data_IF_242136772654
#
_entry.id   IF_242136772654
#
_cell.length_a   1.000
_cell.length_b   1.000
_cell.length_c   1.000
_cell.angle_alpha   90.00
_cell.angle_beta   90.00
_cell.angle_gamma   90.00
#
_symmetry.space_group_name_H-M   'P 1'
#
loop_
_entity.id
_entity.type
_entity.pdbx_description
1 polymer ?
#
# COMPACT_ATOMS: atom_id res chain seq x y z
N UNK A 1 -4.10 32.16 21.90
CA UNK A 1 -5.13 32.56 21.31
C UNK A 1 -5.16 31.32 20.80
N UNK A 2 -6.58 31.13 20.17
CA UNK A 2 -6.24 29.51 19.77
C UNK A 2 -6.47 29.75 17.88
N UNK A 3 -5.42 29.44 17.06
CA UNK A 3 -5.37 29.65 15.92
C UNK A 3 -5.41 28.87 15.00
N UNK A 4 -5.42 28.37 13.69
CA UNK A 4 -5.62 27.72 12.88
C UNK A 4 -4.57 28.26 11.61
N UNK A 5 -3.82 27.00 11.07
CA UNK A 5 -2.70 26.99 9.94
C UNK A 5 -3.74 26.86 8.35
N UNK A 6 -3.56 26.86 7.19
CA UNK A 6 -3.29 26.04 6.10
C UNK A 6 -2.03 26.82 5.49
N UNK A 7 -2.09 25.53 4.99
CA UNK A 7 -0.70 25.54 4.04
C UNK A 7 -0.75 24.86 2.68
N UNK A 8 -0.93 25.60 1.90
CA UNK A 8 -0.85 25.50 0.40
C UNK A 8 0.39 24.84 -0.05
N UNK A 9 0.75 23.93 -0.44
CA UNK A 9 2.22 23.01 -0.51
C UNK A 9 2.51 23.15 -2.44
N UNK A 10 3.73 23.47 -2.54
CA UNK A 10 4.45 23.56 -3.81
C UNK A 10 5.88 23.50 -4.47
N UNK A 11 6.69 22.81 -5.06
CA UNK A 11 8.01 22.81 -4.97
C UNK A 11 9.32 23.59 -4.62
N UNK A 12 8.59 24.35 -5.16
CA UNK A 12 9.71 25.78 -4.29
C UNK A 12 9.59 27.26 -3.46
N UNK A 13 8.36 26.92 -3.42
CA UNK A 13 7.59 27.63 -2.42
C UNK A 13 6.46 27.04 -1.21
N UNK A 14 5.53 27.90 -0.27
CA UNK A 14 4.61 27.37 0.52
C UNK A 14 3.63 28.79 0.64
N UNK A 15 2.45 28.72 0.04
CA UNK A 15 1.57 29.90 0.71
C UNK A 15 0.94 28.94 2.67
N UNK A 16 1.11 30.34 2.96
CA UNK A 16 0.39 29.76 4.57
C UNK A 16 -0.19 31.54 4.78
N UNK A 17 -1.29 30.58 5.37
CA UNK A 17 -2.00 31.31 6.04
C UNK A 17 -2.67 30.98 7.49
N UNK A 18 -3.17 32.10 8.29
CA UNK A 18 -3.36 32.22 10.01
C UNK A 18 -4.41 32.53 10.24
N UNK A 19 -5.50 32.39 10.89
CA UNK A 19 -6.84 32.44 11.11
C UNK A 19 -6.89 32.34 12.68
N UNK A 20 -7.60 33.65 12.97
CA UNK A 20 -8.12 32.74 14.42
C UNK A 20 -9.31 32.17 14.49
N UNK A 21 -9.78 32.20 15.60
CA UNK A 21 -11.57 31.01 16.05
C UNK A 21 -12.45 32.68 15.12
N UNK A 22 -12.61 33.40 15.27
CA UNK A 22 -13.37 34.69 14.96
C UNK A 22 -13.38 34.20 13.24
N UNK A 23 -12.04 33.85 12.73
CA UNK A 23 -12.43 33.53 11.42
C UNK A 23 -11.28 34.85 10.27
N UNK A 24 -10.78 35.58 11.47
CA UNK A 24 -9.92 36.86 11.00
C UNK A 24 -8.59 36.33 10.47
N UNK A 25 -8.37 36.69 9.41
CA UNK A 25 -7.06 36.75 8.83
C UNK A 25 -6.05 37.41 9.71
N UNK A 26 -5.34 36.54 10.21
CA UNK A 26 -3.93 37.50 10.98
C UNK A 26 -2.88 37.66 10.39
N UNK A 27 -2.35 36.81 9.50
CA UNK A 27 -1.49 36.34 8.71
C UNK A 27 -0.88 35.79 7.23
N UNK A 28 -0.56 36.46 6.05
CA UNK A 28 -0.21 35.61 4.88
C UNK A 28 0.34 35.86 4.58
N UNK A 29 0.97 34.88 4.06
CA UNK A 29 3.19 35.03 3.93
C UNK A 29 3.52 33.66 2.79
N UNK A 30 4.22 34.23 1.72
CA UNK A 30 4.96 32.85 1.00
C UNK A 30 6.07 32.59 1.59
N UNK A 31 6.19 31.42 2.09
CA UNK A 31 7.72 30.85 2.77
C UNK A 31 8.55 29.97 1.59
N UNK A 32 9.77 29.75 1.83
CA UNK A 32 10.22 28.90 0.87
C UNK A 32 10.38 27.63 1.57
N UNK A 33 10.68 26.31 -0.01
CA UNK A 33 10.59 25.12 0.87
C UNK A 33 12.24 24.54 1.18
N UNK A 34 12.61 25.25 2.01
CA UNK A 34 14.12 25.34 3.02
C UNK A 34 13.73 25.54 4.33
N UNK A 35 14.81 24.85 5.14
CA UNK A 35 14.99 25.74 6.76
C UNK A 35 14.70 27.18 6.92
N UNK A 36 15.08 28.27 6.03
CA UNK A 36 15.02 29.55 6.35
C UNK A 36 13.29 30.04 5.96
N UNK A 37 12.77 28.91 5.35
CA UNK A 37 10.88 29.37 4.64
C UNK A 37 10.24 27.83 6.62
N UNK A 38 10.81 27.43 6.76
CA UNK A 38 10.62 26.78 8.23
C UNK A 38 10.49 27.50 9.14
N UNK A 39 12.03 27.97 9.09
CA UNK A 39 12.03 29.41 10.27
C UNK A 39 11.42 30.28 10.35
N UNK A 40 11.05 31.02 9.21
CA UNK A 40 9.70 32.19 9.27
C UNK A 40 8.49 31.61 9.65
N UNK A 41 8.06 30.63 9.18
CA UNK A 41 6.48 29.56 9.91
C UNK A 41 6.47 29.67 11.20
N UNK A 42 7.93 28.80 11.58
CA UNK A 42 7.69 28.95 13.15
C UNK A 42 7.42 30.09 14.23
N UNK A 43 8.36 31.54 13.24
CA UNK A 43 8.28 32.25 14.29
C UNK A 43 7.05 32.78 13.48
N UNK A 44 6.19 32.85 12.57
CA UNK A 44 4.61 33.91 12.82
C UNK A 44 3.68 32.66 13.49
N UNK A 45 4.12 31.16 13.56
CA UNK A 45 3.05 30.44 14.77
C UNK A 45 3.12 31.21 15.64
N UNK A 46 4.66 31.13 16.27
CA UNK A 46 4.83 31.52 17.97
C UNK A 46 4.21 33.08 18.03
N UNK A 47 4.49 33.77 16.84
CA UNK A 47 3.82 35.25 16.77
C UNK A 47 2.40 35.70 17.21
N UNK A 48 1.59 35.12 16.74
CA UNK A 48 0.74 34.69 16.35
C UNK A 48 -0.25 33.95 18.06
N UNK A 49 0.26 32.92 17.77
CA UNK A 49 -0.17 31.78 18.66
C UNK A 49 -0.47 32.50 20.61
N UNK A 50 0.59 33.72 21.00
CA UNK A 50 0.24 34.10 22.39
C UNK A 50 1.21 33.57 23.13
N UNK A 51 0.87 33.88 24.44
CA UNK A 51 1.80 33.10 25.69
C UNK A 51 1.04 31.82 26.19
N UNK A 52 -0.30 31.04 25.44
CA UNK A 52 -0.16 29.68 25.63
C UNK A 52 -0.14 29.00 24.31
N UNK A 53 1.00 29.46 23.94
CA UNK A 53 1.75 28.73 22.50
C UNK A 53 1.94 27.36 22.78
N UNK A 54 1.55 26.12 22.00
CA UNK A 54 1.68 24.81 22.33
C UNK A 54 1.99 23.96 21.56
N UNK A 55 0.67 24.07 20.64
CA UNK A 55 0.71 23.53 19.43
C UNK A 55 -0.50 24.10 18.67
N UNK A 56 -0.23 24.20 17.11
CA UNK A 56 -1.07 24.81 16.21
C UNK A 56 -1.75 23.55 15.05
N UNK A 57 -3.35 23.56 14.88
CA UNK A 57 -3.69 22.61 14.17
C UNK A 57 -3.32 23.35 12.44
N UNK A 58 -2.64 22.73 11.61
CA UNK A 58 -2.34 22.82 10.34
C UNK A 58 -2.16 21.85 9.38
N UNK A 59 -3.51 22.10 8.33
CA UNK A 59 -3.51 21.83 7.18
C UNK A 59 -3.03 21.89 6.05
N UNK A 60 -3.01 20.81 5.42
CA UNK A 60 -1.84 20.83 4.27
C UNK A 60 -2.56 19.86 3.50
N UNK A 61 -2.16 19.54 1.77
CA UNK A 61 -3.05 18.57 1.29
C UNK A 61 -2.27 17.35 1.13
N UNK A 62 -1.11 17.08 1.84
CA UNK A 62 0.16 15.99 1.61
C UNK A 62 0.22 15.55 3.12
N UNK A 63 0.30 14.11 2.93
CA UNK A 63 1.05 13.39 4.23
C UNK A 63 1.95 12.94 4.34
N UNK A 64 3.07 13.86 3.56
CA UNK A 64 4.66 13.72 3.13
C UNK A 64 5.36 14.53 3.13
N UNK A 65 6.60 14.73 3.30
CA UNK A 65 7.70 15.47 2.80
C UNK A 65 8.12 16.08 4.40
N UNK A 66 9.54 16.74 4.11
CA UNK A 66 10.52 17.12 5.19
C UNK A 66 9.68 18.74 5.84
N UNK A 67 8.58 19.44 5.46
CA UNK A 67 7.85 20.09 6.23
C UNK A 67 6.69 19.60 6.91
N UNK A 68 6.17 18.55 6.67
CA UNK A 68 5.19 18.00 7.27
C UNK A 68 6.18 16.90 8.61
N UNK A 69 7.06 16.45 8.40
CA UNK A 69 8.04 15.94 9.70
C UNK A 69 8.36 17.31 10.22
N UNK A 70 8.77 18.43 9.99
CA UNK A 70 9.27 19.23 10.73
C UNK A 70 7.99 19.99 11.84
N UNK A 71 7.05 19.73 11.15
CA UNK A 71 6.05 20.93 11.50
C UNK A 71 4.94 19.63 12.79
N UNK A 72 5.31 18.64 12.95
CA UNK A 72 5.36 17.31 13.24
C UNK A 72 6.60 17.13 14.24
N UNK A 73 7.68 17.38 14.29
CA UNK A 73 8.88 17.29 15.12
C UNK A 73 9.00 19.02 16.10
N UNK A 74 8.15 19.83 15.58
CA UNK A 74 7.85 21.22 16.64
C UNK A 74 6.94 21.40 17.41
N UNK A 75 5.94 20.11 17.18
CA UNK A 75 4.96 19.54 18.00
C UNK A 75 3.42 19.73 17.61
N UNK A 76 3.33 20.40 16.14
CA UNK A 76 2.20 20.82 15.52
C UNK A 76 1.09 19.70 15.15
N UNK A 77 -0.24 19.93 15.14
CA UNK A 77 -0.93 18.73 14.94
C UNK A 77 -1.34 19.24 13.58
N UNK A 78 -0.94 17.88 13.03
CA UNK A 78 -0.88 18.65 11.31
C UNK A 78 -2.05 17.46 10.78
N UNK A 79 -2.70 17.93 9.57
CA UNK A 79 -4.24 17.50 9.38
C UNK A 79 -3.72 17.29 7.56
N UNK A 80 -3.62 15.75 7.35
CA UNK A 80 -3.79 16.09 6.08
C UNK A 80 -4.62 15.96 5.26
N UNK A 81 -5.14 16.60 4.28
CA UNK A 81 -6.46 16.91 3.91
C UNK A 81 -6.74 16.43 2.62
N UNK A 82 -7.70 15.48 2.10
CA UNK A 82 -7.74 15.40 1.25
C UNK A 82 -8.37 16.45 0.14
N UNK A 83 -7.77 16.70 -1.39
CA UNK A 83 -7.86 17.31 -2.35
C UNK A 83 -9.31 17.76 -2.34
N UNK A 84 -9.80 16.46 -2.78
CA UNK A 84 -10.99 16.66 -3.10
C UNK A 84 -12.09 17.48 -2.44
N UNK A 85 -11.79 17.32 -0.72
CA UNK A 85 -12.87 17.77 0.11
C UNK A 85 -12.38 19.23 0.03
N UNK A 86 -11.04 19.59 -0.05
CA UNK A 86 -10.41 21.08 -0.22
C UNK A 86 -11.12 21.64 -1.39
N UNK A 87 -10.87 20.78 -2.58
CA UNK A 87 -12.11 21.31 -3.77
C UNK A 87 -13.41 21.63 -3.26
N UNK A 88 -14.47 20.77 -2.63
CA UNK A 88 -15.57 21.07 -2.28
C UNK A 88 -15.66 22.08 -1.39
N UNK A 89 -14.97 22.44 -0.22
CA UNK A 89 -15.35 23.48 0.71
C UNK A 89 -15.15 25.00 0.19
N UNK A 90 -13.87 24.41 -1.52
CA UNK A 90 -13.67 26.26 -2.28
C UNK A 90 -15.09 26.83 -2.95
N UNK A 91 -15.68 25.80 -3.59
CA UNK A 91 -16.85 25.60 -4.15
C UNK A 91 -17.88 26.78 -3.08
N UNK A 92 -17.97 26.57 -1.46
CA UNK A 92 -18.45 26.87 -1.39
C UNK A 92 -18.47 28.42 -0.61
N UNK A 93 -16.98 28.64 -0.88
CA UNK A 93 -17.05 30.23 -0.82
C UNK A 93 -17.00 30.77 -1.81
N UNK A 94 -16.63 30.65 -2.92
CA UNK A 94 -16.22 31.08 -4.27
C UNK A 94 -17.24 30.33 -5.60
N UNK A 95 -18.06 30.96 -5.98
CA UNK A 95 -18.84 30.70 -7.12
C UNK A 95 -18.12 30.71 -8.43
N UNK A 96 -17.13 31.60 -8.57
CA UNK A 96 -16.27 32.49 -9.96
C UNK A 96 -15.18 31.53 -10.35
N UNK A 97 -14.96 30.33 -9.59
CA UNK A 97 -14.08 29.00 -10.28
C UNK A 97 -12.77 29.75 -9.91
N UNK A 98 -12.59 30.65 -9.80
CA UNK A 98 -11.02 31.20 -9.25
C UNK A 98 -10.05 30.94 -8.45
N UNK A 99 -9.20 30.24 -8.70
CA UNK A 99 -8.10 29.58 -7.89
C UNK A 99 -6.93 30.48 -7.84
N UNK A 100 -6.36 30.67 -6.50
CA UNK A 100 -5.31 31.57 -6.73
C UNK A 100 -4.51 30.60 -5.18
N UNK A 101 -3.21 30.60 -5.00
CA UNK A 101 -2.55 29.79 -4.42
C UNK A 101 -2.51 30.16 -2.71
N UNK A 102 -2.30 31.49 -2.57
CA UNK A 102 -2.65 32.10 -1.50
C UNK A 102 -3.88 32.21 -1.08
N UNK A 103 -5.25 31.93 -1.43
CA UNK A 103 -6.67 31.59 -1.25
C UNK A 103 -6.90 30.24 -0.61
N UNK A 104 -5.67 29.24 -1.39
CA UNK A 104 -5.98 27.48 -1.33
C UNK A 104 -5.53 27.56 0.86
N UNK A 105 -4.40 28.21 0.56
CA UNK A 105 -3.95 28.43 2.06
C UNK A 105 -4.69 28.88 3.06
N UNK A 106 -5.67 29.42 2.26
CA UNK A 106 -6.72 30.43 3.43
C UNK A 106 -7.70 29.50 3.44
N UNK A 107 -8.02 28.90 2.48
CA UNK A 107 -9.45 27.77 2.74
C UNK A 107 -9.02 26.67 3.08
N UNK A 108 -7.55 26.23 3.78
CA UNK A 108 -7.25 25.45 4.41
C UNK A 108 -7.51 25.52 5.41
N UNK A 109 -6.57 26.84 5.95
CA UNK A 109 -6.80 27.78 7.73
C UNK A 109 -8.49 27.60 7.99
N UNK A 110 -9.54 27.87 7.44
CA UNK A 110 -10.88 27.78 7.37
C UNK A 110 -11.52 26.47 7.41
N UNK A 111 -11.22 25.58 6.82
CA UNK A 111 -11.41 24.14 6.45
C UNK A 111 -11.14 23.59 8.22
N UNK A 112 -10.08 23.95 8.57
CA UNK A 112 -10.22 23.57 9.95
C UNK A 112 -10.90 24.14 11.31
N UNK A 113 -10.45 25.38 11.05
CA UNK A 113 -11.48 26.14 11.91
C UNK A 113 -12.89 25.77 12.03
N UNK A 114 -13.87 25.58 10.69
CA UNK A 114 -14.84 25.42 10.89
C UNK A 114 -15.45 23.44 10.95
N UNK A 115 -14.29 22.43 10.41
CA UNK A 115 -14.69 21.73 10.61
C UNK A 115 -13.53 20.57 10.78
N UNK A 116 -12.99 20.44 11.89
CA UNK A 116 -11.77 20.06 12.53
C UNK A 116 -12.00 18.85 13.39
N UNK A 117 -13.45 18.69 13.50
CA UNK A 117 -14.12 17.25 14.20
C UNK A 117 -14.06 16.61 13.01
N UNK A 118 -14.39 16.62 11.39
CA UNK A 118 -14.76 15.76 10.55
C UNK A 118 -13.24 15.45 9.81
N UNK A 119 -12.55 16.05 10.09
CA UNK A 119 -11.12 15.71 10.33
C UNK A 119 -9.97 15.26 11.21
N UNK A 120 -9.21 14.22 10.49
CA UNK A 120 -7.98 13.35 11.42
C UNK A 120 -6.98 13.96 11.56
N UNK A 121 -6.23 14.04 12.85
CA UNK A 121 -4.64 14.78 12.46
C UNK A 121 -4.16 13.23 12.03
N UNK A 122 -3.09 13.39 11.67
CA UNK A 122 -1.72 12.90 11.37
C UNK A 122 -1.63 11.72 12.35
N UNK A 123 -1.84 10.25 12.14
CA UNK A 123 -1.32 9.54 13.11
C UNK A 123 -0.06 9.24 14.27
N UNK A 124 0.03 9.28 15.01
CA UNK A 124 1.45 9.44 15.63
C UNK A 124 2.28 8.04 15.77
N UNK A 125 2.76 7.42 14.52
CA UNK A 125 2.92 6.67 14.21
C UNK A 125 4.76 6.76 14.78
N UNK A 126 5.31 5.60 15.54
CA UNK A 126 6.64 6.41 16.01
C UNK A 126 7.74 5.86 14.84
N UNK A 127 8.50 6.15 14.79
CA UNK A 127 10.06 6.20 14.31
C UNK A 127 10.20 4.89 13.48
N UNK A 128 9.75 3.99 14.44
CA UNK A 128 10.31 2.60 13.69
C UNK A 128 9.01 2.24 12.98
N UNK A 129 7.61 2.35 13.29
CA UNK A 129 6.84 1.96 12.54
C UNK A 129 6.85 3.01 11.12
N UNK A 130 7.19 4.28 10.84
CA UNK A 130 7.19 5.02 10.15
C UNK A 130 8.59 4.27 9.10
N UNK A 131 9.57 4.11 9.79
CA UNK A 131 10.87 3.43 9.01
C UNK A 131 10.53 1.81 8.13
N UNK A 132 9.77 1.40 9.15
CA UNK A 132 8.72 0.08 8.25
C UNK A 132 7.96 0.17 7.25
N UNK A 133 7.32 1.59 7.22
CA UNK A 133 5.90 2.12 6.11
C UNK A 133 7.06 2.35 4.91
N UNK A 134 8.27 3.05 4.99
CA UNK A 134 9.02 3.55 4.52
C UNK A 134 9.82 2.16 3.07
N UNK A 135 10.21 1.06 4.06
CA UNK A 135 10.68 0.00 3.29
C UNK A 135 9.77 -0.76 3.06
N UNK A 136 8.74 -1.08 3.45
CA UNK A 136 7.71 -1.99 2.96
C UNK A 136 7.21 -1.23 1.82
N UNK A 137 6.59 -0.32 1.42
CA UNK A 137 6.27 0.77 0.29
C UNK A 137 7.70 0.69 -0.86
N UNK A 138 8.75 0.78 -0.81
CA UNK A 138 9.77 0.93 -1.80
C UNK A 138 10.28 -0.41 -2.24
N UNK A 139 9.65 -1.93 -0.73
CA UNK A 139 10.00 -2.91 -1.35
C UNK A 139 9.10 -3.43 -2.95
N UNK A 140 7.75 -3.02 -2.14
CA UNK A 140 6.39 -2.94 -2.98
C UNK A 140 6.56 -2.64 -4.29
N UNK A 141 7.37 -1.09 -4.24
CA UNK A 141 7.05 -1.04 -5.95
C UNK A 141 8.41 -1.78 -6.23
N UNK A 142 9.39 -1.81 -6.23
CA UNK A 142 10.18 -2.78 -6.87
C UNK A 142 9.42 -4.21 -7.24
N UNK A 143 9.07 -4.82 -6.60
CA UNK A 143 7.98 -5.93 -6.90
C UNK A 143 7.47 -5.32 -7.96
N UNK A 144 6.14 -4.67 -8.02
CA UNK A 144 5.66 -3.56 -8.91
C UNK A 144 6.18 -3.59 -10.37
N UNK A 145 7.46 -3.28 -10.35
CA UNK A 145 8.23 -2.59 -11.37
C UNK A 145 8.86 -3.62 -11.67
N UNK A 146 8.86 -4.42 -11.70
CA UNK A 146 9.69 -6.09 -11.51
C UNK A 146 8.40 -7.12 -12.35
N UNK A 147 7.24 -6.66 -11.89
CA UNK A 147 6.42 -7.51 -12.90
C UNK A 147 5.81 -6.65 -14.00
N UNK A 148 5.70 -5.33 -14.07
CA UNK A 148 5.96 -4.68 -14.99
C UNK A 148 6.79 -5.17 -16.26
N UNK A 149 8.34 -4.86 -15.89
CA UNK A 149 9.08 -5.26 -16.99
C UNK A 149 9.18 -6.85 -16.81
N UNK A 150 8.70 -7.79 -16.19
CA UNK A 150 9.00 -9.29 -16.99
C UNK A 150 7.92 -9.33 -18.12
N UNK A 151 6.52 -8.36 -17.85
CA UNK A 151 5.82 -8.45 -18.86
C UNK A 151 6.01 -7.71 -20.19
N UNK A 152 7.00 -6.70 -19.69
CA UNK A 152 7.47 -5.86 -20.85
C UNK A 152 8.28 -7.30 -21.74
N UNK A 153 9.67 -7.73 -21.36
CA UNK A 153 10.31 -8.62 -21.36
C UNK A 153 9.05 -10.12 -22.38
N UNK A 154 8.51 -10.18 -21.44
CA UNK A 154 7.26 -11.49 -22.29
C UNK A 154 7.01 -10.93 -23.27
N UNK A 155 6.21 -9.79 -23.45
CA UNK A 155 5.70 -9.15 -25.10
C UNK A 155 6.85 -9.20 -26.11
N UNK A 156 8.01 -8.37 -25.86
CA UNK A 156 9.00 -8.61 -26.54
C UNK A 156 8.97 -9.92 -27.05
N UNK A 157 9.25 -10.91 -26.53
CA UNK A 157 9.87 -12.18 -26.77
C UNK A 157 8.67 -12.95 -27.96
N UNK A 158 7.59 -12.64 -27.69
CA UNK A 158 6.41 -13.06 -28.33
C UNK A 158 6.58 -12.97 -29.58
N UNK A 159 7.31 -11.24 -30.08
CA UNK A 159 6.96 -10.89 -31.27
C UNK A 159 8.66 -11.51 -32.10
N UNK A 160 9.42 -11.88 -31.74
CA UNK A 160 10.57 -12.68 -32.16
C UNK A 160 11.25 -13.94 -31.54
N UNK A 161 11.04 -14.26 -30.35
CA UNK A 161 12.28 -15.23 -30.02
C UNK A 161 11.57 -16.32 -28.90
N UNK A 162 10.09 -17.15 -29.69
CA UNK A 162 8.40 -17.66 -28.67
C UNK A 162 9.04 -19.03 -28.08
N UNK A 163 10.84 -19.49 -28.63
CA UNK A 163 10.74 -20.28 -28.13
C UNK A 163 11.87 -20.23 -26.18
N UNK A 164 12.15 -19.02 -26.15
CA UNK A 164 12.05 -18.41 -24.74
C UNK A 164 10.82 -18.46 -23.88
N UNK A 165 9.95 -18.30 -24.48
CA UNK A 165 8.81 -18.58 -23.49
C UNK A 165 8.12 -19.72 -23.35
N UNK A 166 8.57 -20.63 -24.37
CA UNK A 166 8.68 -22.21 -23.91
C UNK A 166 9.28 -22.86 -22.89
N UNK A 167 10.77 -22.38 -23.02
CA UNK A 167 11.95 -22.54 -22.05
C UNK A 167 11.65 -22.22 -20.44
N UNK A 168 11.09 -20.92 -20.65
CA UNK A 168 10.99 -20.56 -19.05
C UNK A 168 9.59 -20.33 -19.01
N UNK A 169 8.87 -20.58 -17.98
CA UNK A 169 7.72 -20.30 -17.13
C UNK A 169 7.60 -19.15 -16.17
N UNK A 170 8.99 -18.40 -15.44
CA UNK A 170 8.93 -17.44 -15.48
C UNK A 170 10.33 -16.82 -15.46
N UNK A 171 10.79 -15.88 -16.26
CA UNK A 171 11.31 -14.72 -16.90
C UNK A 171 11.92 -14.06 -15.72
N UNK A 172 11.58 -13.49 -14.41
CA UNK A 172 12.32 -13.35 -13.25
C UNK A 172 13.38 -13.98 -13.04
N UNK A 173 13.16 -15.43 -13.26
CA UNK A 173 14.32 -16.48 -12.42
C UNK A 173 15.88 -16.27 -12.84
N UNK A 174 16.48 -15.95 -11.85
CA UNK A 174 17.87 -16.47 -12.35
C UNK A 174 18.36 -16.71 -13.65
N UNK A 175 18.12 -18.18 -13.69
CA UNK A 175 17.95 -18.96 -14.77
C UNK A 175 17.73 -18.50 -15.94
N UNK A 176 16.57 -17.71 -15.78
CA UNK A 176 15.88 -17.10 -17.22
C UNK A 176 16.84 -16.17 -17.54
N UNK A 177 17.23 -15.09 -16.96
CA UNK A 177 17.89 -14.23 -17.15
C UNK A 177 19.44 -14.77 -17.08
N UNK A 178 20.24 -15.02 -16.50
CA UNK A 178 21.29 -15.56 -16.85
C UNK A 178 21.24 -16.28 -18.69
N UNK A 179 20.62 -17.36 -18.90
CA UNK A 179 20.46 -17.59 -20.50
C UNK A 179 19.89 -16.27 -21.34
N UNK A 180 18.79 -15.45 -21.25
CA UNK A 180 18.75 -14.32 -21.80
C UNK A 180 19.79 -13.35 -22.22
N UNK A 181 20.70 -13.11 -21.06
CA UNK A 181 21.89 -12.24 -20.96
C UNK A 181 22.79 -12.76 -21.89
N UNK A 182 22.81 -14.29 -21.90
CA UNK A 182 23.83 -14.80 -23.18
C UNK A 182 23.51 -15.11 -23.93
N UNK A 183 22.36 -15.61 -24.59
CA UNK A 183 22.20 -15.49 -25.99
C UNK A 183 20.52 -15.18 -25.77
N UNK A 184 20.35 -13.67 -26.34
CA UNK A 184 19.22 -12.68 -26.11
C UNK A 184 17.97 -12.84 -27.42
N UNK A 185 18.83 -13.52 -28.17
CA UNK A 185 18.13 -14.23 -29.68
C UNK A 185 18.18 -15.73 -30.06
N UNK A 186 17.35 -15.94 -30.77
CA UNK A 186 17.01 -17.29 -31.04
C UNK A 186 18.13 -18.07 -31.76
N UNK A 187 18.80 -17.16 -33.04
CA UNK A 187 20.03 -17.19 -33.36
C UNK A 187 21.07 -17.38 -32.24
N UNK A 188 21.20 -17.67 -31.40
CA UNK A 188 22.38 -16.98 -30.15
C UNK A 188 21.92 -18.15 -29.60
N UNK A 189 20.74 -18.53 -29.37
CA UNK A 189 20.49 -19.31 -28.17
C UNK A 189 20.91 -20.83 -28.80
N UNK A 190 20.28 -20.76 -30.53
CA UNK A 190 20.48 -22.02 -30.88
C UNK A 190 21.87 -22.24 -31.11
N UNK A 191 23.01 -21.42 -30.97
CA UNK A 191 24.14 -21.79 -30.95
C UNK A 191 25.08 -22.69 -29.39
N UNK A 192 24.18 -22.59 -28.67
CA UNK A 192 24.39 -23.10 -27.15
C UNK A 192 23.91 -24.34 -26.79
N UNK A 193 25.52 -24.95 -26.81
CA UNK A 193 25.71 -26.55 -26.47
C UNK A 193 25.46 -27.26 -25.08
N UNK A 194 24.77 -28.22 -25.39
CA UNK A 194 24.31 -28.79 -23.54
C UNK A 194 25.12 -28.50 -22.74
N UNK A 195 26.56 -28.38 -22.94
CA UNK A 195 27.39 -27.81 -21.92
C UNK A 195 27.49 -26.46 -21.59
N UNK A 196 27.22 -25.77 -22.71
CA UNK A 196 27.26 -24.02 -22.40
C UNK A 196 26.07 -24.19 -20.73
N UNK A 197 24.94 -24.90 -21.64
CA UNK A 197 23.63 -24.79 -21.00
C UNK A 197 23.85 -25.48 -19.16
N UNK A 198 24.55 -26.46 -19.52
CA UNK A 198 24.73 -26.71 -17.86
C UNK A 198 25.27 -25.59 -17.29
N UNK A 199 26.63 -24.84 -17.91
CA UNK A 199 27.14 -24.09 -16.71
C UNK A 199 26.60 -23.14 -16.48
N UNK A 200 25.52 -22.21 -17.38
CA UNK A 200 24.83 -21.36 -17.23
C UNK A 200 23.86 -21.74 -16.35
N UNK A 201 23.51 -22.72 -15.95
CA UNK A 201 22.65 -23.14 -15.09
C UNK A 201 22.93 -23.40 -13.74
N UNK A 202 24.56 -23.59 -14.01
CA UNK A 202 24.96 -23.98 -12.59
C UNK A 202 25.90 -22.36 -12.15
N UNK A 203 25.71 -21.79 -12.86
CA UNK A 203 26.25 -19.96 -12.52
C UNK A 203 25.20 -19.30 -12.04
N UNK A 204 23.51 -19.64 -12.68
CA UNK A 204 22.55 -19.65 -11.72
C UNK A 204 21.64 -20.39 -10.28
N UNK A 205 23.07 -21.10 -10.21
CA UNK A 205 22.90 -21.69 -9.15
C UNK A 205 21.80 -22.93 -8.64
N UNK A 206 21.67 -23.35 -9.97
CA UNK A 206 20.67 -24.57 -10.01
C UNK A 206 21.45 -26.07 -9.77
N UNK A 207 22.88 -25.92 -9.67
CA UNK A 207 23.69 -26.86 -9.66
C UNK A 207 23.57 -27.53 -11.34
N UNK A 208 24.47 -28.68 -11.29
CA UNK A 208 24.25 -29.85 -12.61
C UNK A 208 23.33 -30.05 -13.53
N UNK A 209 22.31 -29.92 -14.06
CA UNK A 209 21.26 -30.26 -14.22
C UNK A 209 21.18 -30.76 -15.90
N UNK A 210 21.62 -31.97 -16.39
CA UNK A 210 21.84 -32.10 -17.92
C UNK A 210 20.36 -32.48 -18.61
N UNK A 211 19.41 -32.71 -17.48
CA UNK A 211 18.21 -33.00 -17.91
C UNK A 211 17.78 -31.69 -18.61
N UNK A 212 17.66 -30.52 -17.89
CA UNK A 212 17.19 -29.39 -17.94
C UNK A 212 17.81 -28.87 -19.18
N UNK A 213 19.20 -28.65 -19.23
CA UNK A 213 20.03 -28.12 -20.71
C UNK A 213 19.87 -29.10 -21.34
N UNK A 214 19.28 -30.67 -21.23
CA UNK A 214 18.87 -30.93 -22.79
C UNK A 214 17.68 -30.78 -23.54
N UNK A 215 16.68 -30.51 -22.38
CA UNK A 215 15.03 -29.71 -22.90
C UNK A 215 15.43 -28.41 -23.89
N UNK A 216 16.42 -27.36 -22.71
CA UNK A 216 16.45 -26.10 -23.40
C UNK A 216 17.27 -26.72 -24.86
N UNK A 217 18.39 -27.34 -24.95
CA UNK A 217 18.77 -27.37 -26.21
C UNK A 217 17.65 -27.70 -27.36
N UNK A 218 16.62 -28.53 -27.33
CA UNK A 218 15.68 -28.86 -27.67
C UNK A 218 14.99 -27.82 -28.37
N UNK A 219 14.85 -27.48 -27.07
CA UNK A 219 13.83 -25.89 -27.17
C UNK A 219 14.24 -25.22 -28.44
N UNK A 220 15.82 -24.27 -28.01
CA UNK A 220 16.08 -23.77 -28.75
C UNK A 220 17.02 -23.96 -30.00
N UNK A 221 16.91 -25.44 -30.61
CA UNK A 221 16.99 -25.64 -31.77
C UNK A 221 15.84 -26.25 -32.36
N UNK A 222 14.70 -25.92 -31.98
CA UNK A 222 13.32 -26.20 -32.73
C UNK A 222 13.20 -25.09 -34.23
N UNK A 223 12.48 -25.32 -35.27
CA UNK A 223 12.38 -24.58 -36.00
C UNK A 223 10.88 -23.91 -36.00
N UNK A 224 11.45 -22.61 -35.76
CA UNK A 224 10.29 -21.39 -35.59
C UNK A 224 10.29 -20.38 -36.53
N UNK A 225 9.45 -19.63 -36.88
CA UNK A 225 9.29 -18.49 -37.66
C UNK A 225 10.48 -17.36 -37.37
N UNK A 226 11.04 -16.60 -38.11
CA UNK A 226 12.24 -15.69 -37.61
C UNK A 226 11.85 -14.49 -38.25
N UNK A 227 12.47 -13.66 -37.41
CA UNK A 227 12.83 -12.06 -38.29
C UNK A 227 14.48 -11.87 -38.82
N UNK A 228 14.03 -11.08 -39.60
CA UNK A 228 15.38 -10.60 -40.10
C UNK A 228 16.43 -10.60 -39.50
N UNK A 229 17.61 -10.95 -39.95
CA UNK A 229 18.81 -11.17 -38.76
C UNK A 229 19.15 -9.79 -38.09
N UNK A 230 19.02 -8.42 -39.16
CA UNK A 230 19.21 -7.17 -38.41
C UNK A 230 18.34 -6.59 -37.26
N UNK A 231 17.15 -7.22 -37.73
CA UNK A 231 16.08 -7.04 -37.16
C UNK A 231 16.14 -7.86 -35.66
N UNK A 232 16.70 -8.82 -35.50
CA UNK A 232 16.33 -9.84 -34.49
C UNK A 232 17.81 -9.32 -33.83
N UNK A 233 19.28 -8.94 -34.09
CA UNK A 233 20.19 -8.51 -33.37
C UNK A 233 19.54 -7.25 -32.57
N UNK A 234 18.51 -6.35 -33.18
CA UNK A 234 18.37 -4.70 -32.41
C UNK A 234 17.33 -5.59 -31.21
N UNK A 235 16.44 -6.23 -31.42
CA UNK A 235 15.49 -6.94 -30.46
C UNK A 235 16.49 -7.49 -29.77
N UNK A 236 17.63 -8.21 -30.10
CA UNK A 236 17.86 -8.56 -28.93
C UNK A 236 18.97 -7.85 -28.22
N UNK A 237 19.45 -6.71 -28.23
CA UNK A 237 19.85 -5.63 -27.68
C UNK A 237 18.71 -5.17 -26.78
N UNK A 238 17.23 -4.84 -27.34
CA UNK A 238 16.42 -4.41 -26.28
C UNK A 238 16.02 -5.52 -24.85
N UNK A 239 16.16 -7.40 -25.25
CA UNK A 239 15.83 -7.76 -24.34
C UNK A 239 17.12 -7.63 -23.68
N UNK A 240 18.84 -7.60 -23.64
CA UNK A 240 19.80 -7.54 -22.92
C UNK A 240 19.60 -6.06 -21.83
N UNK A 241 18.68 -5.43 -22.58
CA UNK A 241 18.84 -4.23 -21.79
C UNK A 241 17.65 -4.71 -20.43
N UNK A 242 16.15 -4.92 -21.14
CA UNK A 242 15.03 -5.14 -19.60
C UNK A 242 15.92 -6.31 -18.98
N UNK A 243 16.95 -7.34 -19.18
CA UNK A 243 17.22 -8.17 -18.56
C UNK A 243 18.63 -8.09 -17.21
N UNK A 244 19.11 -7.00 -18.03
CA UNK A 244 20.05 -6.22 -17.00
C UNK A 244 19.44 -4.86 -16.02
N UNK A 245 18.12 -4.81 -16.36
CA UNK A 245 16.93 -4.13 -15.41
C UNK A 245 16.31 -4.95 -14.51
N UNK A 246 15.91 -5.83 -15.10
CA UNK A 246 15.40 -7.16 -14.12
C UNK A 246 16.40 -7.92 -13.19
N UNK A 247 17.99 -8.03 -13.45
CA UNK A 247 18.74 -8.39 -12.42
C UNK A 247 18.96 -7.57 -11.59
N UNK A 248 19.17 -6.32 -11.89
CA UNK A 248 19.34 -5.47 -11.09
C UNK A 248 18.26 -5.13 -9.88
N UNK A 249 16.50 -5.18 -10.35
CA UNK A 249 15.72 -4.98 -9.72
C UNK A 249 15.54 -6.38 -8.55
N UNK A 250 15.73 -7.28 -9.02
CA UNK A 250 16.14 -8.54 -8.40
C UNK A 250 16.79 -8.44 -7.08
N UNK A 251 18.22 -7.74 -7.11
CA UNK A 251 19.15 -8.05 -6.40
C UNK A 251 18.46 -6.74 -5.28
N UNK A 252 18.32 -5.60 -5.60
CA UNK A 252 17.71 -4.45 -4.89
C UNK A 252 16.31 -4.90 -3.66
N UNK A 253 15.62 -5.55 -4.57
CA UNK A 253 14.20 -6.47 -3.56
C UNK A 253 14.45 -7.27 -2.57
N UNK A 254 16.01 -8.18 -2.92
CA UNK A 254 16.42 -8.52 -1.92
C UNK A 254 17.07 -8.28 -0.43
N UNK A 255 17.62 -6.81 -1.33
CA UNK A 255 18.52 -6.32 0.05
C UNK A 255 17.44 -5.44 0.54
N UNK A 256 16.71 -5.11 0.03
CA UNK A 256 15.09 -4.21 0.60
C UNK A 256 13.89 -5.07 1.64
N UNK A 257 14.47 -6.59 0.95
CA UNK A 257 13.61 -7.36 1.93
C UNK A 257 14.36 -7.69 3.36
N UNK A 258 15.27 -7.98 3.15
CA UNK A 258 16.64 -8.15 4.15
C UNK A 258 16.49 -6.68 5.06
N UNK A 259 16.55 -5.91 4.90
CA UNK A 259 16.51 -4.34 5.70
C UNK A 259 15.00 -4.12 6.39
N UNK A 260 14.29 -4.29 5.76
CA UNK A 260 12.52 -4.66 5.89
C UNK A 260 12.77 -5.59 7.27
N UNK A 261 13.34 -6.69 6.98
CA UNK A 261 13.03 -8.12 8.50
C UNK A 261 13.69 -7.33 9.70
N UNK A 262 14.88 -6.76 9.67
CA UNK A 262 15.54 -6.60 10.21
C UNK A 262 15.05 -5.21 11.06
N UNK A 263 14.05 -4.25 10.32
CA UNK A 263 13.19 -3.44 10.92
C UNK A 263 12.02 -3.64 11.48
N UNK A 264 11.71 -4.58 10.42
CA UNK A 264 10.07 -5.36 11.16
C UNK A 264 10.32 -5.92 12.60
N UNK A 265 11.78 -6.72 12.52
CA UNK A 265 11.56 -7.64 13.89
C UNK A 265 11.98 -7.04 14.95
N UNK A 266 12.31 -5.52 15.08
CA UNK A 266 12.70 -4.52 16.12
C UNK A 266 11.28 -4.25 16.80
N UNK A 267 10.16 -4.33 16.33
CA UNK A 267 9.18 -3.62 16.39
C UNK A 267 8.33 -4.41 17.58
N UNK A 268 7.70 -3.38 18.73
CA UNK A 268 7.14 -4.62 19.70
C UNK A 268 5.91 -5.32 19.19
N UNK A 269 5.32 -5.01 18.20
CA UNK A 269 3.67 -5.47 17.71
C UNK A 269 4.19 -6.81 16.57
N UNK A 270 5.98 -7.12 16.32
CA UNK A 270 5.99 -7.93 15.20
C UNK A 270 5.71 -9.40 15.62
N UNK A 271 6.03 -9.98 16.75
CA UNK A 271 5.58 -10.99 17.31
C UNK A 271 4.15 -11.43 17.35
N UNK A 272 2.64 -10.57 17.06
CA UNK A 272 1.47 -10.20 17.60
C UNK A 272 1.28 -10.60 16.01
N UNK A 273 1.96 -9.63 15.37
CA UNK A 273 1.60 -9.39 13.71
C UNK A 273 1.85 -11.06 13.28
N UNK A 274 3.22 -11.09 12.78
CA UNK A 274 3.83 -12.82 12.42
C UNK A 274 2.46 -13.84 12.99
N UNK A 275 2.82 -14.32 14.44
CA UNK A 275 1.71 -15.06 14.91
C UNK A 275 0.18 -15.32 13.83
N UNK A 276 -0.23 -14.02 13.04
CA UNK A 276 -1.46 -14.50 12.41
C UNK A 276 -1.43 -15.36 11.64
N UNK A 277 -2.34 -16.13 11.32
CA UNK A 277 -2.12 -17.22 10.25
C UNK A 277 -1.90 -16.59 8.72
N UNK A 278 -0.94 -17.16 8.53
CA UNK A 278 -0.74 -16.48 6.71
C UNK A 278 0.04 -14.85 6.46
N UNK A 279 -0.03 -14.02 7.63
CA UNK A 279 0.94 -13.15 8.23
C UNK A 279 2.48 -13.23 8.13
N UNK A 280 3.36 -14.07 7.34
CA UNK A 280 4.55 -14.23 7.44
C UNK A 280 5.04 -12.88 7.61
N UNK A 281 6.55 -12.66 7.65
CA UNK A 281 7.62 -11.31 7.89
C UNK A 281 7.24 -10.16 6.74
N UNK A 282 7.29 -9.93 5.26
CA UNK A 282 6.87 -9.38 4.12
C UNK A 282 6.12 -9.09 4.17
N UNK A 283 4.71 -9.87 4.75
CA UNK A 283 3.32 -9.12 4.18
C UNK A 283 3.09 -8.92 5.63
N UNK A 284 3.57 -9.36 6.67
CA UNK A 284 3.36 -8.71 8.31
C UNK A 284 3.61 -7.34 8.27
N UNK A 285 5.26 -6.91 8.16
CA UNK A 285 5.73 -5.62 7.71
C UNK A 285 4.74 -4.34 6.80
N UNK A 286 4.77 -4.87 5.46
CA UNK A 286 3.74 -3.97 4.69
C UNK A 286 2.02 -4.08 5.60
N UNK A 287 1.63 -4.71 6.17
CA UNK A 287 0.39 -4.65 7.40
C UNK A 287 0.39 -3.51 7.93
N UNK A 288 1.66 -3.70 8.79
CA UNK A 288 1.94 -2.84 9.72
C UNK A 288 2.08 -1.39 9.25
N UNK A 289 3.10 -1.20 7.93
CA UNK A 289 3.32 0.02 7.53
C UNK A 289 2.38 0.71 6.77
N UNK A 290 1.55 0.39 6.45
CA UNK A 290 0.13 1.12 6.21
C UNK A 290 -1.04 1.19 6.82
N UNK A 291 -1.33 0.46 8.01
CA UNK A 291 -1.82 0.09 9.27
C UNK A 291 -1.11 1.80 10.32
N UNK A 292 0.09 1.56 10.32
CA UNK A 292 0.82 2.50 11.23
C UNK A 292 0.74 1.58 12.84
N UNK A 293 1.39 1.95 13.82
CA UNK A 293 1.03 1.38 14.84
C UNK A 293 0.43 2.58 16.03
N UNK A 294 0.14 3.07 15.51
CA UNK A 294 -0.59 4.59 16.41
C UNK A 294 -1.77 3.71 16.59
N UNK A 295 -2.11 3.26 17.82
CA UNK A 295 -3.66 2.61 18.82
C UNK A 295 -4.37 3.22 18.67
N UNK A 296 -4.60 5.06 18.39
CA UNK A 296 -5.50 5.35 18.29
C UNK A 296 -6.35 5.96 16.81
N UNK A 297 -5.10 5.77 15.40
CA UNK A 297 -5.74 5.93 14.12
C UNK A 297 -7.08 5.69 13.45
N UNK A 298 -7.19 4.39 14.30
CA UNK A 298 -8.36 3.59 14.05
C UNK A 298 -9.65 3.40 14.88
N UNK A 299 -10.63 3.96 15.20
CA UNK A 299 -11.35 3.77 16.35
C UNK A 299 -12.16 2.26 16.58
N UNK A 300 -12.85 1.64 15.30
CA UNK A 300 -12.60 0.45 15.17
C UNK A 300 -12.46 -0.61 13.84
N UNK A 301 -12.38 -1.54 13.95
CA UNK A 301 -12.20 -2.82 13.02
C UNK A 301 -12.87 -2.04 11.42
N UNK A 302 -14.61 -1.74 11.53
CA UNK A 302 -14.90 -1.33 10.43
C UNK A 302 -13.79 -0.39 9.77
N UNK A 303 -13.26 0.59 10.48
CA UNK A 303 -12.59 1.36 9.67
C UNK A 303 -11.23 0.76 9.48
N UNK A 304 -10.54 0.08 9.82
CA UNK A 304 -9.71 -0.50 9.36
C UNK A 304 -10.06 -1.45 7.86
N UNK A 305 -10.91 -1.67 8.22
CA UNK A 305 -11.52 -2.40 6.90
C UNK A 305 -11.80 -1.62 5.46
N UNK A 306 -12.52 -0.34 5.92
CA UNK A 306 -12.82 0.30 4.87
C UNK A 306 -11.87 1.13 4.29
N UNK A 307 -10.43 1.41 5.00
CA UNK A 307 -9.64 1.98 4.88
C UNK A 307 -8.49 0.74 3.82
N UNK A 308 -8.26 -0.07 3.83
CA UNK A 308 -7.44 -1.65 3.54
C UNK A 308 -8.81 -1.37 1.99
N UNK A 309 -9.96 -1.25 2.08
CA UNK A 309 -10.79 -1.24 1.09
C UNK A 309 -11.66 -2.93 0.69
N UNK A 310 -11.34 -3.44 1.73
CA UNK A 310 -11.92 -4.75 1.87
C UNK A 310 -13.82 -4.98 2.18
N UNK A 311 -14.30 -3.65 2.79
CA UNK A 311 -15.57 -3.62 2.76
C UNK A 311 -16.17 -3.13 1.80
N UNK A 312 -17.34 -3.33 1.73
CA UNK A 312 -18.17 -2.52 0.30
C UNK A 312 -18.92 -1.13 0.44
N UNK A 313 -19.29 -0.98 -0.61
CA UNK A 313 -20.05 0.55 0.11
C UNK A 313 -21.19 0.16 -0.59
N UNK A 314 -22.22 0.65 -0.07
CA UNK A 314 -23.67 0.64 -0.41
C UNK A 314 -24.02 2.04 -0.93
N UNK A 315 -25.11 1.75 -1.79
CA UNK A 315 -25.25 3.17 -2.60
C UNK A 315 -26.49 3.00 -2.25
N UNK A 316 -27.42 3.85 -1.48
CA UNK A 316 -28.97 3.47 -1.53
C UNK A 316 -29.29 4.76 -1.77
N UNK A 317 -30.77 4.73 -1.85
CA UNK A 317 -31.84 5.66 -2.34
C UNK A 317 -33.34 5.25 -1.71
N UNK A 318 -33.99 5.81 -1.28
CA UNK A 318 -35.90 5.64 -1.20
C UNK A 318 -36.07 4.64 -1.90
N UNK A 319 -35.84 4.72 -3.49
CA UNK A 319 -36.36 3.59 -4.58
C UNK A 319 -34.81 1.94 -5.15
N UNK A 320 -33.73 2.53 -4.52
CA UNK A 320 -32.82 1.62 -5.00
C UNK A 320 -31.51 1.26 -4.29
N UNK A 321 -31.35 0.01 -4.15
CA UNK A 321 -30.38 -0.04 -3.06
C UNK A 321 -29.11 -1.38 -4.06
N UNK A 322 -28.18 -0.93 -4.20
CA UNK A 322 -26.75 -1.57 -4.72
C UNK A 322 -25.84 -1.44 -3.87
N UNK A 323 -24.68 -2.29 -3.59
CA UNK A 323 -23.76 -2.71 -2.98
C UNK A 323 -22.87 -2.80 -4.21
N UNK A 324 -21.94 -2.21 -4.12
CA UNK A 324 -20.60 -1.94 -4.98
C UNK A 324 -19.22 -2.29 -3.94
N UNK A 325 -18.19 -2.60 -4.71
CA UNK A 325 -16.82 -2.59 -4.73
C UNK A 325 -16.19 -0.91 -4.21
N UNK A 326 -15.53 -0.90 -3.34
CA UNK A 326 -14.34 0.02 -3.11
C UNK A 326 -13.56 0.15 -4.21
N UNK A 327 -13.42 1.01 -5.10
CA UNK A 327 -12.20 1.26 -6.10
C UNK A 327 -11.18 2.27 -5.48
N UNK A 328 -11.34 3.35 -4.41
CA UNK A 328 -10.89 4.35 -3.89
C UNK A 328 -10.58 3.74 -2.65
N UNK A 329 -9.57 3.07 -2.52
CA UNK A 329 -8.87 2.56 -1.05
C UNK A 329 -7.49 2.65 -1.13
N UNK A 330 -6.70 2.37 -0.06
CA UNK A 330 -5.11 2.28 0.02
C UNK A 330 -5.36 1.20 -1.08
N UNK A 331 -4.21 0.80 -1.96
CA UNK A 331 -3.89 0.13 -3.12
C UNK A 331 -2.93 -1.04 -2.69
N UNK A 332 -1.86 -0.48 -1.54
CA UNK A 332 -1.15 -1.14 -1.09
C UNK A 332 -1.36 -2.37 0.21
N UNK A 333 -2.24 -1.90 0.97
CA UNK A 333 -2.68 -2.41 1.96
C UNK A 333 -3.58 -3.37 1.66
N UNK A 334 -4.57 -3.14 0.24
CA UNK A 334 -5.58 -4.26 -0.10
C UNK A 334 -5.00 -5.21 -0.91
N UNK A 335 -3.55 -5.21 -1.66
CA UNK A 335 -2.88 -6.08 -1.89
C UNK A 335 -2.36 -7.11 -1.03
N UNK A 336 -1.76 -6.41 0.40
CA UNK A 336 -1.27 -7.20 1.19
C UNK A 336 -2.23 -8.07 1.99
N UNK A 337 -3.47 -7.47 2.41
CA UNK A 337 -5.01 -7.88 2.42
C UNK A 337 -5.26 -9.56 1.73
N UNK A 338 -4.98 -8.70 0.57
CA UNK A 338 -5.53 -10.14 -0.20
C UNK A 338 -4.48 -11.75 -0.54
N UNK A 339 -3.46 -10.87 -0.23
CA UNK A 339 -2.28 -12.02 -0.61
C UNK A 339 -2.54 -12.20 1.07
N UNK A 340 -2.57 -11.99 2.05
CA UNK A 340 -2.78 -12.64 3.95
C UNK A 340 -4.22 -13.89 3.60
N UNK A 341 -5.19 -12.94 3.27
CA UNK A 341 -6.55 -14.08 2.79
C UNK A 341 -5.96 -15.27 1.91
N UNK A 342 -5.14 -15.09 0.92
CA UNK A 342 -4.67 -16.60 0.44
C UNK A 342 -3.50 -17.15 1.17
N UNK A 343 -2.95 -16.40 1.59
CA UNK A 343 -1.83 -17.38 2.26
C UNK A 343 -2.45 -17.60 3.54
N UNK A 344 -3.62 -17.34 4.53
CA UNK A 344 -3.66 -18.05 5.33
C UNK A 344 -4.75 -19.46 5.49
N UNK A 345 -5.15 -19.40 4.14
CA UNK A 345 -6.12 -20.87 3.52
C UNK A 345 -5.03 -22.23 3.58
N UNK A 346 -3.84 -21.66 3.66
CA UNK A 346 -3.02 -23.26 4.06
C UNK A 346 -2.85 -23.45 5.13
N UNK A 347 -2.65 -21.87 6.22
CA UNK A 347 -2.09 -22.12 7.62
C UNK A 347 -2.84 -21.89 8.50
N UNK A 348 -4.32 -21.40 8.40
CA UNK A 348 -5.43 -21.52 9.20
C UNK A 348 -7.01 -22.42 8.14
N UNK A 349 -7.41 -23.43 9.49
CA UNK A 349 -8.41 -24.73 8.97
C UNK A 349 -9.55 -23.54 9.22
N UNK A 350 -9.64 -22.64 9.89
CA UNK A 350 -11.26 -21.92 9.86
C UNK A 350 -11.08 -21.36 8.55
N UNK A 351 -9.64 -20.37 8.22
CA UNK A 351 -9.96 -19.89 7.22
C UNK A 351 -10.22 -20.77 5.66
N UNK A 352 -9.52 -21.64 5.79
CA UNK A 352 -9.82 -22.73 4.54
C UNK A 352 -11.88 -23.10 4.54
N UNK A 353 -11.96 -23.55 5.79
CA UNK A 353 -13.15 -24.17 5.72
C UNK A 353 -14.10 -22.95 5.53
N UNK A 354 -13.98 -21.72 6.21
CA UNK A 354 -15.10 -20.43 5.33
C UNK A 354 -14.49 -19.80 3.94
N UNK A 355 -13.67 -20.10 3.18
CA UNK A 355 -13.65 -19.74 2.00
C UNK A 355 -13.89 -20.91 1.07
N UNK A 356 -13.76 -22.26 1.68
CA UNK A 356 -14.83 -23.13 0.66
C UNK A 356 -16.23 -22.94 0.76
N UNK A 357 -16.60 -22.88 1.96
CA UNK A 357 -18.82 -22.74 2.91
C UNK A 357 -19.24 -21.16 1.40
N UNK A 358 -18.21 -20.17 1.22
CA UNK A 358 -18.30 -18.97 0.29
C UNK A 358 -18.26 -19.65 -1.48
N UNK A 359 -17.04 -20.32 -1.10
CA UNK A 359 -17.34 -21.45 -3.17
C UNK A 359 -17.85 -22.18 -3.29
N UNK A 360 -18.56 -22.55 -2.56
CA UNK A 360 -19.68 -23.79 -2.37
C UNK A 360 -21.19 -22.96 -2.74
N UNK A 361 -21.25 -21.63 -2.00
CA UNK A 361 -22.38 -20.63 -2.27
C UNK A 361 -22.38 -19.88 -3.39
N UNK A 362 -21.36 -20.51 -3.96
CA UNK A 362 -21.60 -19.44 -5.35
C UNK A 362 -20.24 -18.61 -6.21
N UNK A 363 -19.67 -18.29 -4.79
CA UNK A 363 -18.78 -17.02 -4.70
C UNK A 363 -17.44 -17.55 -5.78
N UNK A 364 -17.30 -16.55 -7.11
CA UNK A 364 -15.94 -16.69 -7.57
C UNK A 364 -14.56 -16.74 -6.34
N UNK A 365 -13.47 -17.01 -6.93
CA UNK A 365 -12.23 -17.12 -6.15
C UNK A 365 -11.55 -16.05 -5.32
N UNK A 366 -11.69 -14.32 -5.84
CA UNK A 366 -11.44 -13.28 -5.91
C UNK A 366 -12.91 -12.50 -4.62
N UNK A 367 -13.88 -13.21 -4.88
CA UNK A 367 -14.93 -12.74 -4.35
C UNK A 367 -14.83 -13.38 -2.94
N UNK A 368 -14.82 -14.74 -2.69
CA UNK A 368 -14.95 -16.08 -1.64
C UNK A 368 -13.32 -15.04 -0.46
N UNK A 369 -12.51 -14.93 -1.20
CA UNK A 369 -11.15 -14.47 -0.78
C UNK A 369 -11.25 -13.25 0.35
N UNK A 370 -11.93 -12.25 -0.26
CA UNK A 370 -12.03 -10.88 -0.16
C UNK A 370 -13.70 -10.56 1.20
N UNK A 371 -14.61 -11.88 0.95
CA UNK A 371 -15.76 -11.47 2.39
C UNK A 371 -15.09 -12.00 3.15
N UNK A 372 -15.01 -11.01 4.17
CA UNK A 372 -14.70 -10.84 5.66
C UNK A 372 -15.50 -12.45 6.24
N UNK A 373 -14.46 -12.79 7.37
CA UNK A 373 -15.20 -13.86 7.75
C UNK A 373 -16.12 -13.37 8.89
N UNK A 374 -17.06 -14.07 9.05
CA UNK A 374 -18.27 -13.20 10.13
C UNK A 374 -17.42 -13.49 11.71
N UNK A 375 -17.04 -12.21 12.17
CA UNK A 375 -17.29 -12.43 13.49
C UNK A 375 -18.27 -13.04 14.26
N UNK A 376 -17.99 -14.24 15.07
CA UNK A 376 -18.87 -15.13 15.82
C UNK A 376 -19.82 -14.25 16.39
N UNK A 377 -21.46 -14.41 15.04
CA UNK A 377 -22.68 -14.03 15.53
C UNK A 377 -22.87 -13.52 17.23
N UNK A 378 -22.61 -12.28 17.45
CA UNK A 378 -23.11 -12.13 18.83
C UNK A 378 -24.49 -12.84 18.72
N UNK A 379 -25.17 -13.42 19.00
CA UNK A 379 -26.30 -14.24 19.18
C UNK A 379 -26.85 -13.41 19.87
N UNK A 380 -28.33 -12.33 19.39
CA UNK A 380 -28.72 -11.38 19.67
C UNK A 380 -29.54 -12.13 21.11
N UNK A 381 -29.32 -11.02 22.28
CA UNK A 381 -29.74 -11.42 23.52
C UNK A 381 -31.52 -11.08 23.15
N UNK A 382 -32.51 -12.31 23.80
CA UNK A 382 -34.13 -12.18 23.77
C UNK A 382 -33.91 -10.29 23.88
N UNK A 383 -34.93 -9.84 23.28
CA UNK A 383 -35.61 -8.57 23.77
C UNK A 383 -36.14 -8.85 24.80
N UNK A 384 -36.57 -8.42 26.21
CA UNK A 384 -37.39 -8.80 27.42
C UNK A 384 -39.14 -8.18 26.72
N UNK A 385 -39.95 -8.87 26.80
CA UNK A 385 -41.17 -8.18 26.03
C UNK A 385 -41.88 -6.99 26.70
N UNK A 386 -42.04 -5.59 26.18
CA UNK A 386 -42.50 -4.40 26.60
C UNK A 386 -43.56 -4.38 27.79
N UNK A 387 -43.67 -3.82 28.16
CA UNK A 387 -45.16 -3.75 28.96
C UNK A 387 -46.41 -3.42 28.48
N UNK A 388 -47.47 -4.05 28.47
CA UNK A 388 -49.09 -3.47 27.76
C UNK A 388 -49.28 -1.96 28.37
N UNK A 389 -49.11 -1.18 27.75
CA UNK A 389 -49.80 -0.11 27.61
C UNK A 389 -51.11 0.06 26.96
N UNK A 390 -52.77 0.71 27.19
CA UNK A 390 -53.63 0.38 26.81
C UNK A 390 -54.28 1.88 25.93
N UNK A 391 -55.23 1.14 24.82
CA UNK A 391 -55.84 2.13 24.38
C UNK A 391 -56.20 2.92 24.54
N UNK A 392 -55.94 3.88 23.94
CA UNK A 392 -57.23 4.93 23.37
C UNK A 392 -56.68 6.32 22.14
N UNK A 393 -57.14 6.59 20.94
CA UNK A 393 -57.99 7.60 20.34
C UNK A 393 -58.03 7.56 19.17
N UNK A 394 -59.14 7.23 18.19
CA UNK A 394 -60.16 8.18 17.07
C UNK A 394 -59.00 8.50 16.69
N UNK A 395 -59.85 8.47 14.89
CA UNK A 395 -59.67 8.62 13.69
C UNK A 395 -60.71 9.81 13.53
N UNK A 396 -60.38 10.68 12.70
CA UNK A 396 -60.98 11.72 12.27
C UNK A 396 -60.95 12.10 10.89
N UNK A 397 -61.74 12.72 10.04
CA UNK A 397 -61.55 11.81 8.41
C UNK A 397 -61.16 13.44 7.60
N UNK A 398 -60.34 12.41 5.88
CA UNK A 398 -59.68 12.93 5.01
C UNK A 398 -60.99 14.20 4.96
N UNK A 399 -60.17 15.17 4.42
CA UNK A 399 -60.13 16.49 3.33
C UNK A 399 -59.62 16.29 1.91
N UNK A 400 -60.41 16.28 0.60
CA UNK A 400 -60.02 16.31 -0.23
C UNK A 400 -59.60 17.53 -0.71
N UNK A 401 -58.11 17.63 -1.28
CA UNK A 401 -57.63 18.57 -1.91
C UNK A 401 -57.17 18.15 -3.37
N UNK A 402 -57.94 18.76 -4.55
CA UNK A 402 -57.38 18.63 -6.00
C UNK A 402 -56.12 19.54 -5.78
N UNK A 403 -55.26 19.70 -6.55
CA UNK A 403 -53.91 19.35 -6.98
C UNK A 403 -53.44 19.64 -8.32
N UNK A 404 -53.22 20.49 -8.79
CA UNK A 404 -52.95 20.23 -10.45
C UNK A 404 -52.07 19.99 -10.95
N UNK A 405 -51.92 19.13 -12.10
CA UNK A 405 -50.76 18.39 -13.19
C UNK A 405 -50.05 19.80 -13.84
N UNK A 406 -48.68 20.09 -13.07
CA UNK A 406 -47.87 20.76 -13.71
C UNK A 406 -46.67 19.42 -14.63
N UNK A 407 -46.93 19.34 -15.85
CA UNK A 407 -46.21 18.77 -17.06
C UNK A 407 -44.56 19.62 -16.89
N UNK A 408 -43.42 19.12 -16.47
CA UNK A 408 -41.74 19.88 -16.92
C UNK A 408 -40.99 18.23 -17.52
N UNK A 409 -40.94 18.31 -19.26
CA UNK A 409 -40.02 18.16 -19.98
C UNK A 409 -38.85 16.73 -19.36
N UNK A 410 -39.26 15.77 -19.37
CA UNK A 410 -37.64 15.16 -19.55
C UNK A 410 -36.57 15.28 -20.94
N UNK A 411 -35.93 16.22 -20.72
CA UNK A 411 -34.78 16.15 -21.62
C UNK A 411 -33.80 14.63 -21.17
N UNK A 412 -33.89 14.10 -22.35
CA UNK A 412 -33.19 12.82 -22.55
C UNK A 412 -31.57 13.37 -23.03
N UNK A 413 -30.47 12.75 -22.09
CA UNK A 413 -29.19 12.26 -22.77
C UNK A 413 -28.31 11.07 -23.05
N UNK A 414 -28.22 10.79 -24.32
CA UNK A 414 -28.08 9.46 -24.36
C UNK A 414 -27.10 8.44 -23.37
N UNK A 415 -27.00 7.48 -23.37
CA UNK A 415 -26.52 6.32 -22.90
C UNK A 415 -25.05 6.23 -24.33
N UNK A 416 -23.43 6.40 -23.04
CA UNK A 416 -22.86 6.19 -24.56
C UNK A 416 -21.90 4.88 -23.74
N UNK A 417 -21.17 3.72 -24.37
CA UNK A 417 -21.15 2.62 -24.48
C UNK A 417 -20.06 2.61 -23.39
N UNK A 418 -20.17 1.66 -22.45
CA UNK A 418 -18.84 1.23 -21.62
C UNK A 418 -18.55 0.00 -21.92
N UNK A 419 -17.24 0.25 -23.36
CA UNK A 419 -16.47 -0.97 -23.49
C UNK A 419 -15.94 -2.08 -22.22
N UNK A 420 -16.45 -2.92 -21.96
CA UNK A 420 -15.57 -3.68 -21.11
C UNK A 420 -14.27 -4.49 -21.66
N UNK A 421 -13.42 -3.83 -21.27
CA UNK A 421 -11.92 -4.12 -21.06
C UNK A 421 -11.68 -5.66 -20.24
N UNK A 422 -12.25 -6.46 -20.56
CA UNK A 422 -11.82 -7.88 -19.85
C UNK A 422 -9.88 -8.15 -20.19
N UNK A 423 -9.63 -7.82 -18.79
CA UNK A 423 -8.23 -8.00 -18.45
C UNK A 423 -8.01 -9.25 -18.52
N UNK A 424 -7.07 -10.05 -18.83
CA UNK A 424 -6.62 -11.41 -19.33
C UNK A 424 -5.97 -12.01 -18.08
N UNK A 425 -6.19 -11.50 -17.22
CA UNK A 425 -5.12 -12.44 -16.41
C UNK A 425 -4.67 -13.85 -15.92
N UNK A 426 -3.85 -13.64 -16.65
CA UNK A 426 -3.20 -15.35 -16.94
C UNK A 426 -2.41 -15.38 -15.35
N UNK A 427 -2.96 -16.40 -14.61
CA UNK A 427 -2.64 -16.73 -13.39
C UNK A 427 -1.54 -17.51 -13.11
N UNK A 428 -0.79 -16.66 -13.44
CA UNK A 428 1.61 -17.20 -13.33
C UNK A 428 1.62 -17.85 -12.28
N UNK A 429 1.97 -18.91 -11.73
CA UNK A 429 2.04 -19.55 -10.83
C UNK A 429 3.28 -18.63 -10.09
N UNK A 430 3.20 -18.68 -8.96
CA UNK A 430 4.52 -17.38 -8.35
C UNK A 430 5.05 -18.74 -7.33
N UNK A 431 6.08 -18.22 -7.26
CA UNK A 431 7.09 -19.32 -6.24
C UNK A 431 6.80 -19.39 -5.04
N UNK A 432 6.46 -20.74 -4.78
CA UNK A 432 6.77 -21.35 -3.74
C UNK A 432 7.88 -20.80 -2.58
N UNK A 433 7.73 -20.00 -1.53
CA UNK A 433 8.41 -19.84 -0.20
C UNK A 433 8.88 -20.88 0.36
N UNK A 434 10.05 -21.73 0.16
CA UNK A 434 10.42 -22.50 0.61
C UNK A 434 11.18 -22.41 2.49
N UNK A 435 10.77 -22.32 3.30
CA UNK A 435 10.89 -22.33 4.70
C UNK A 435 11.58 -22.56 5.05
N UNK A 436 13.45 -22.25 4.93
CA UNK A 436 14.37 -22.09 5.77
C UNK A 436 14.36 -22.89 7.19
N UNK A 437 14.68 -23.71 7.33
CA UNK A 437 14.34 -24.60 8.68
C UNK A 437 15.94 -24.10 10.04
N UNK A 438 15.66 -23.00 10.90
CA UNK A 438 16.80 -22.65 11.86
C UNK A 438 17.12 -23.91 12.76
N UNK A 439 18.27 -23.96 12.65
CA UNK A 439 18.96 -25.14 13.57
C UNK A 439 18.96 -24.22 15.00
N UNK A 440 18.66 -24.66 15.70
CA UNK A 440 19.46 -24.24 17.49
C UNK A 440 20.78 -24.53 17.82
N UNK A 441 21.66 -24.68 18.02
CA UNK A 441 22.87 -24.90 19.11
C UNK A 441 23.06 -24.03 19.93
N UNK A 442 22.68 -25.29 20.82
CA UNK A 442 22.54 -24.94 22.43
C UNK A 442 24.06 -25.40 22.89
N UNK A 443 25.31 -24.16 23.13
CA UNK A 443 26.24 -24.54 23.83
C UNK A 443 26.35 -24.44 25.31
N UNK A 444 26.33 -25.10 26.00
CA UNK A 444 26.86 -24.34 27.47
C UNK A 444 27.07 -25.95 27.82
N UNK A 445 28.89 -25.45 28.28
CA UNK A 445 29.27 -26.43 29.36
C UNK A 445 30.58 -25.85 29.77
N UNK A 446 31.31 -26.24 31.14
CA UNK A 446 32.06 -25.31 31.99
C UNK A 446 33.52 -26.36 31.39
N UNK A 447 34.90 -25.70 32.00
CA UNK A 447 35.53 -26.46 32.32
C UNK A 447 36.43 -25.30 32.85
N UNK A 448 37.20 -25.01 34.13
CA UNK A 448 37.50 -23.91 34.55
C UNK A 448 39.03 -24.47 34.88
N UNK A 449 39.86 -23.50 35.35
CA UNK A 449 41.44 -23.96 36.16
C UNK A 449 41.42 -23.59 37.48
N UNK A 450 42.38 -24.35 38.11
CA UNK A 450 42.75 -24.32 39.41
C UNK A 450 44.39 -23.63 39.33
N UNK A 451 43.86 -22.75 40.56
CA UNK A 451 45.62 -22.30 41.42
C UNK A 451 46.60 -22.39 40.68
N UNK A 452 47.52 -21.53 40.61
CA UNK A 452 48.93 -21.23 41.89
C UNK A 452 49.30 -19.80 40.90
N UNK A 453 50.08 -18.99 41.84
CA UNK A 453 50.07 -18.19 43.02
C UNK A 453 51.36 -17.28 43.26
N UNK A 454 51.17 -16.08 43.11
CA UNK A 454 52.53 -15.14 44.58
C UNK A 454 52.33 -13.99 44.66
N UNK A 455 51.93 -13.74 45.73
CA UNK A 455 52.81 -12.37 46.16
C UNK A 455 52.24 -11.15 46.00
N UNK A 456 51.58 -10.61 46.89
CA UNK A 456 51.61 -9.04 47.31
C UNK A 456 52.63 -8.07 48.13
N UNK A 457 53.01 -6.76 47.68
CA UNK A 457 51.74 -5.92 48.59
C UNK A 457 51.52 -4.47 47.76
N UNK A 458 50.19 -4.19 49.05
CA UNK A 458 50.34 -2.81 49.02
C UNK A 458 51.16 -1.45 49.14
N UNK A 459 50.49 -0.20 48.28
CA UNK A 459 50.74 1.18 48.67
C UNK A 459 50.05 2.01 48.13
N UNK A 460 48.93 2.47 49.29
CA UNK A 460 48.09 3.92 49.17
C UNK A 460 49.18 4.96 48.95
N UNK A 461 47.93 5.96 47.76
CA UNK A 461 48.26 7.44 48.65
C UNK A 461 47.77 8.09 47.71
N UNK A 462 46.39 9.10 47.70
CA UNK A 462 46.01 10.10 47.26
C UNK A 462 45.47 10.02 45.86
#
# INVERSE_FOLDING_TARGET
MEIFCGIDWAERHHDVAVVDQAGTLLVRRRITDDLAGFTALSAMLAEHGGEQFTAVDVAIETDRGLLVAALRAAGHRVFAINPKAVDRYRDRHSVSGAKSDPGDALVLAHLLRTDRDQHRPMPDDSELGQAVSVLARAHQDLIWARRQDANRLRSLLREFFPAALTAFTDLTTKTALTVLATAPTPTAAALLTRANLVDLLHAAGRGTRPAEAAHLTETFTAEELRQPAAVETAMGEAVRAIVRTLTATNESIRQLEHALAASFEQHPDAEIIDSLPGLGLVLGARVLGEFGDDPTRFTHAASRRNYAGTAPITRASGRHRAVLARYIRNKRLADACYLWAFAALTRSTGARSYYDRRRSAGDRHNAALRRPTPSRQQTPRPTPPLPDHPRALQRSPRLARTGHRLTTNSRGVSSGDVVDHTANNVVGTLPTFESAKRTRLRSGSAVGPQRAGRSFPHLTTD
#
